data_IF_198551771851
#
_entry.id   IF_198551771851
#
_cell.length_a   1.000
_cell.length_b   1.000
_cell.length_c   1.000
_cell.angle_alpha   90.00
_cell.angle_beta   90.00
_cell.angle_gamma   90.00
#
_symmetry.space_group_name_H-M   'P 1'
#
loop_
_entity.id
_entity.type
_entity.pdbx_description
1 polymer ?
#
# COMPACT_ATOMS: atom_id res chain seq x y z
N UNK A 1 3.29 1.87 11.27
CA UNK A 1 3.14 1.13 10.05
C UNK A 1 4.30 1.75 9.66
N UNK A 2 5.53 0.61 9.38
CA UNK A 2 6.35 1.10 8.76
C UNK A 2 6.30 1.16 7.35
N UNK A 3 6.16 2.55 6.77
CA UNK A 3 6.04 2.28 5.25
C UNK A 3 8.02 2.13 5.36
N UNK A 4 7.76 1.03 4.12
CA UNK A 4 9.19 1.41 3.34
C UNK A 4 9.50 2.51 3.08
N UNK A 5 9.95 3.45 3.34
CA UNK A 5 10.73 4.43 3.15
C UNK A 5 12.01 4.23 2.41
N UNK A 6 11.86 3.58 1.30
CA UNK A 6 13.26 3.49 0.18
C UNK A 6 13.95 4.37 0.28
N UNK A 7 14.97 4.55 1.15
CA UNK A 7 15.99 6.11 0.88
C UNK A 7 16.92 6.04 -0.32
N UNK A 8 16.61 6.70 -1.47
CA UNK A 8 17.30 6.45 -3.00
C UNK A 8 19.05 6.04 -2.60
N UNK A 9 19.61 6.08 -1.33
CA UNK A 9 20.57 5.76 -1.09
C UNK A 9 21.00 4.38 -1.12
N UNK A 10 20.23 3.24 -0.80
CA UNK A 10 20.40 1.75 -0.76
C UNK A 10 19.85 1.23 -1.82
N UNK A 11 21.00 0.28 -2.20
CA UNK A 11 20.87 -0.18 -3.57
C UNK A 11 19.60 -1.22 -3.55
N UNK A 12 19.11 -1.50 -4.82
CA UNK A 12 17.65 -1.73 -5.28
C UNK A 12 17.47 -3.61 -4.69
N UNK A 13 18.64 -4.23 -4.58
CA UNK A 13 18.89 -5.38 -4.45
C UNK A 13 18.63 -6.43 -3.35
N UNK A 14 18.67 -5.56 -2.46
CA UNK A 14 18.44 -6.00 -1.31
C UNK A 14 17.03 -5.88 -0.84
N UNK A 15 16.33 -5.55 -1.91
CA UNK A 15 14.77 -4.90 -1.30
C UNK A 15 13.98 -6.46 -2.00
N UNK A 16 14.51 -6.92 -3.06
CA UNK A 16 13.43 -8.16 -3.89
C UNK A 16 13.83 -9.63 -3.20
N UNK A 17 14.04 -9.89 -2.17
CA UNK A 17 14.32 -11.46 -1.36
C UNK A 17 13.85 -11.22 -0.02
N UNK A 18 13.24 -9.82 0.77
CA UNK A 18 12.44 -9.68 1.92
C UNK A 18 10.84 -9.19 1.56
N UNK A 19 10.35 -8.97 0.84
CA UNK A 19 9.13 -8.60 -0.01
C UNK A 19 8.20 -9.56 -0.77
N UNK A 20 8.56 -10.30 -1.33
CA UNK A 20 8.09 -11.60 -1.97
C UNK A 20 7.83 -12.75 -1.09
N UNK A 21 7.59 -12.89 0.12
CA UNK A 21 6.36 -13.96 0.50
C UNK A 21 5.98 -14.95 -0.78
N UNK A 22 6.71 -16.07 -0.62
CA UNK A 22 6.08 -17.31 -1.63
C UNK A 22 4.90 -17.33 -1.08
N UNK A 23 3.44 -17.79 -2.10
CA UNK A 23 2.12 -18.04 -1.96
C UNK A 23 2.32 -19.25 -0.99
N UNK A 24 2.04 -19.23 0.49
CA UNK A 24 1.70 -20.54 1.33
C UNK A 24 0.37 -21.21 0.43
N UNK A 25 0.65 -22.16 0.74
CA UNK A 25 -0.58 -23.34 -0.21
C UNK A 25 -1.50 -23.45 1.10
N UNK A 26 -2.25 -22.23 1.08
CA UNK A 26 -3.32 -22.13 2.15
C UNK A 26 -4.62 -22.86 0.90
N UNK A 27 -5.61 -23.78 1.51
CA UNK A 27 -6.02 -24.14 0.82
C UNK A 27 -8.33 -23.15 0.65
N UNK A 28 -7.65 -22.19 0.42
CA UNK A 28 -8.49 -21.07 0.50
C UNK A 28 -8.83 -20.56 -1.20
N UNK A 29 -10.25 -20.38 -1.29
CA UNK A 29 -10.65 -20.01 -2.50
C UNK A 29 -10.49 -19.05 -3.54
N UNK A 30 -9.91 -18.65 -4.18
CA UNK A 30 -9.80 -17.28 -4.69
C UNK A 30 -11.12 -16.34 -5.14
N UNK A 31 -10.45 -15.48 -4.56
CA UNK A 31 -11.81 -14.29 -4.40
C UNK A 31 -12.60 -14.09 -5.36
N UNK A 32 -14.32 -13.84 -5.26
CA UNK A 32 -14.91 -13.93 -6.18
C UNK A 32 -14.56 -12.27 -7.10
N UNK A 33 -15.38 -12.93 -8.08
CA UNK A 33 -14.91 -11.30 -9.38
C UNK A 33 -16.55 -11.51 -9.91
N UNK A 34 -17.36 -10.38 -9.65
CA UNK A 34 -16.40 -9.04 -8.79
C UNK A 34 -16.34 -8.94 -7.27
N UNK A 35 -15.39 -8.36 -6.86
CA UNK A 35 -15.91 -8.21 -5.10
C UNK A 35 -16.75 -7.80 -4.61
N UNK A 36 -17.26 -8.46 -3.79
CA UNK A 36 -18.86 -8.12 -3.24
C UNK A 36 -18.69 -7.26 -2.10
N UNK A 37 -18.02 -6.41 -2.10
CA UNK A 37 -17.51 -5.60 -0.61
C UNK A 37 -17.51 -3.82 -1.64
N UNK A 38 -17.82 -4.23 -3.17
CA UNK A 38 -18.00 -2.92 -4.22
C UNK A 38 -19.15 -2.21 -4.19
N UNK A 39 -19.78 -1.53 -3.89
CA UNK A 39 -20.94 -0.79 -3.32
C UNK A 39 -21.08 0.46 -4.52
N UNK A 40 -20.23 0.21 -5.18
CA UNK A 40 -20.41 1.64 -6.43
C UNK A 40 -19.37 3.15 -5.99
N UNK A 41 -20.36 4.09 -6.02
CA UNK A 41 -19.49 5.42 -5.78
C UNK A 41 -18.96 5.53 -4.41
N UNK A 42 -17.68 5.71 -4.11
CA UNK A 42 -17.88 5.79 -2.74
C UNK A 42 -16.92 7.11 -1.90
N UNK A 43 -17.92 7.53 -0.89
CA UNK A 43 -17.11 8.76 -1.00
C UNK A 43 -15.61 8.93 -0.40
N UNK A 44 -14.78 10.22 -0.90
CA UNK A 44 -13.58 10.05 -0.75
C UNK A 44 -13.28 10.96 0.56
N UNK A 45 -12.85 10.51 1.77
CA UNK A 45 -12.34 11.26 2.67
C UNK A 45 -11.14 12.83 2.63
N UNK A 46 -11.51 13.69 2.69
CA UNK A 46 -10.72 15.22 2.20
C UNK A 46 -9.77 15.87 3.67
N UNK A 47 -10.14 15.01 4.69
CA UNK A 47 -9.60 15.30 5.80
C UNK A 47 -8.88 13.70 6.28
N UNK A 48 -7.67 13.48 6.45
CA UNK A 48 -6.61 12.23 6.95
C UNK A 48 -6.76 11.60 8.52
N UNK A 49 -6.60 11.11 9.39
CA UNK A 49 -6.63 10.80 10.38
C UNK A 49 -5.13 11.50 10.88
N UNK A 50 -4.20 11.52 12.17
CA UNK A 50 -3.48 11.62 12.53
C UNK A 50 -3.06 10.07 12.23
N UNK A 51 -1.48 10.49 11.49
CA UNK A 51 -0.31 9.13 11.44
C UNK A 51 -1.23 7.86 12.57
N UNK A 52 -0.43 8.27 13.67
CA UNK A 52 -0.77 6.97 15.01
C UNK A 52 -2.31 6.12 14.88
N UNK A 53 -3.39 7.23 14.51
CA UNK A 53 -4.54 6.75 14.46
C UNK A 53 -4.78 6.04 13.31
N UNK A 54 -4.23 6.51 12.21
CA UNK A 54 -4.41 5.45 10.78
C UNK A 54 -3.82 4.26 11.15
N UNK A 55 -2.42 3.98 11.83
CA UNK A 55 -1.70 2.41 12.58
C UNK A 55 -3.04 1.97 12.78
N UNK A 56 -3.65 2.85 13.98
CA UNK A 56 -4.46 1.61 14.57
C UNK A 56 -5.74 1.17 14.09
N UNK A 57 -6.09 2.16 13.39
CA UNK A 57 -7.32 1.80 12.58
C UNK A 57 -7.06 0.45 11.42
N UNK A 58 -5.95 -0.06 11.22
CA UNK A 58 -5.45 -0.78 9.81
C UNK A 58 -4.26 -1.81 10.81
N UNK A 59 -4.08 -1.61 11.61
CA UNK A 59 -3.38 -2.64 12.48
C UNK A 59 -4.00 -4.33 12.13
N UNK A 60 -5.21 -4.45 12.12
CA UNK A 60 -5.31 -5.78 12.15
C UNK A 60 -5.61 -6.15 10.68
N UNK A 61 -5.23 -5.66 9.72
CA UNK A 61 -5.96 -5.56 8.03
C UNK A 61 -4.57 -5.15 7.08
N UNK A 62 -3.46 -4.79 7.63
CA UNK A 62 -2.45 -4.23 7.11
C UNK A 62 -0.97 -4.56 7.95
N UNK A 63 -0.47 -5.26 7.07
CA UNK A 63 1.00 -5.68 7.74
C UNK A 63 1.98 -4.79 7.94
N UNK A 64 3.00 -4.35 8.30
CA UNK A 64 4.25 -3.89 8.86
C UNK A 64 4.70 -4.05 6.83
N UNK A 65 5.48 -2.84 7.00
CA UNK A 65 5.84 -2.27 5.27
C UNK A 65 4.43 -1.51 4.47
N UNK A 66 2.88 -1.75 4.96
CA UNK A 66 1.87 -1.17 4.50
C UNK A 66 1.37 -1.84 3.68
N UNK A 67 1.33 -3.36 3.05
CA UNK A 67 0.87 -4.88 2.74
C UNK A 67 -0.32 -5.14 3.57
N UNK A 68 -1.59 -5.13 2.65
CA UNK A 68 -2.63 -5.58 2.91
C UNK A 68 -2.74 -6.89 1.70
N UNK A 69 -3.51 -7.79 2.70
CA UNK A 69 -3.78 -8.62 1.40
C UNK A 69 -5.22 -9.81 2.27
N UNK A 70 -6.48 -10.14 1.37
CA UNK A 70 -7.49 -10.74 1.94
C UNK A 70 -7.08 -11.81 2.56
N UNK A 71 -7.85 -11.85 3.84
CA UNK A 71 -7.66 -13.13 5.06
C UNK A 71 -8.61 -14.52 4.16
N UNK A 72 -9.38 -13.96 3.54
CA UNK A 72 -10.92 -15.50 3.39
C UNK A 72 -10.50 -15.96 2.23
N UNK A 73 -9.64 -15.11 1.18
CA UNK A 73 -9.52 -16.42 -0.23
C UNK A 73 -8.12 -15.42 -0.84
N UNK A 74 -7.46 -15.70 -1.66
CA UNK A 74 -6.56 -15.90 -2.18
C UNK A 74 -6.96 -14.93 -3.69
N UNK A 75 -6.32 -13.73 -3.52
CA UNK A 75 -6.44 -12.90 -4.42
C UNK A 75 -6.08 -13.24 -5.98
N UNK A 76 -6.52 -12.55 -6.78
CA UNK A 76 -6.23 -12.77 -8.26
C UNK A 76 -5.11 -11.70 -8.74
N UNK A 77 -4.92 -10.72 -8.10
CA UNK A 77 -4.19 -9.45 -8.18
C UNK A 77 -3.28 -9.34 -7.21
N UNK A 78 -1.96 -9.35 -7.62
CA UNK A 78 -0.76 -8.66 -6.99
C UNK A 78 -0.06 -7.31 -7.46
N UNK A 79 -0.27 -6.50 -6.47
CA UNK A 79 -0.02 -4.80 -6.74
C UNK A 79 0.77 -3.99 -5.95
N UNK A 80 1.97 -3.55 -6.74
CA UNK A 80 2.66 -2.94 -6.04
C UNK A 80 2.04 -1.29 -6.50
N UNK A 81 2.19 -0.60 -5.55
CA UNK A 81 1.84 0.99 -5.67
C UNK A 81 2.82 2.10 -4.98
N UNK A 82 3.50 2.59 -6.03
CA UNK A 82 4.17 3.24 -5.83
C UNK A 82 4.45 4.76 -5.78
N UNK A 83 4.04 5.25 -5.13
CA UNK A 83 3.77 6.63 -4.30
C UNK A 83 5.74 7.64 -4.25
N UNK A 84 5.58 8.33 -5.11
CA UNK A 84 6.46 9.52 -4.81
C UNK A 84 6.01 10.39 -3.66
N UNK A 85 6.88 10.74 -2.60
CA UNK A 85 6.92 11.39 -1.89
C UNK A 85 7.57 12.57 -1.59
N UNK A 86 6.99 14.01 -1.17
CA UNK A 86 8.17 15.05 -0.23
C UNK A 86 6.89 15.89 -0.05
N UNK A 87 7.39 16.10 1.75
CA UNK A 87 7.26 17.49 2.49
C UNK A 87 5.62 17.34 2.78
N UNK A 88 4.34 16.54 2.24
CA UNK A 88 3.31 16.58 2.13
C UNK A 88 2.57 15.72 3.75
N UNK A 89 2.71 15.41 4.23
CA UNK A 89 2.44 14.64 5.32
C UNK A 89 0.97 14.58 5.44
N UNK A 90 0.03 15.66 5.30
CA UNK A 90 -1.38 15.33 5.20
C UNK A 90 -2.01 14.88 4.53
N UNK A 91 -1.66 15.20 2.80
CA UNK A 91 -2.20 14.59 1.73
C UNK A 91 -2.03 13.07 1.49
N UNK A 92 -0.46 12.90 2.17
CA UNK A 92 -0.25 10.95 2.72
C UNK A 92 -1.21 10.42 3.72
N UNK A 93 -1.69 10.91 4.95
CA UNK A 93 -2.54 10.68 5.46
C UNK A 93 -3.36 10.43 5.17
N UNK A 94 -4.49 11.60 3.96
CA UNK A 94 -5.61 11.50 3.24
C UNK A 94 -5.31 10.25 2.32
N UNK A 95 -4.38 10.22 1.52
CA UNK A 95 -3.95 8.94 0.38
C UNK A 95 -4.23 7.57 1.07
N UNK A 96 -3.72 7.21 2.29
CA UNK A 96 -3.10 6.32 3.00
C UNK A 96 -4.63 5.59 3.54
N UNK A 97 -5.43 6.68 3.88
CA UNK A 97 -7.05 6.25 4.48
C UNK A 97 -7.99 5.74 3.69
N UNK A 98 -7.65 6.24 2.07
CA UNK A 98 -8.86 6.41 1.30
C UNK A 98 -8.28 5.13 0.36
N UNK A 99 -6.86 4.87 0.22
CA UNK A 99 -6.28 3.48 -0.47
C UNK A 99 -6.51 2.20 0.38
N UNK A 100 -6.00 2.73 1.39
CA UNK A 100 -6.67 1.00 2.55
C UNK A 100 -8.17 1.03 2.26
N UNK A 101 -8.79 1.86 2.52
CA UNK A 101 -10.30 1.14 2.65
C UNK A 101 -10.46 0.69 1.66
N UNK A 102 -10.28 1.37 0.04
CA UNK A 102 -11.01 0.99 -1.22
C UNK A 102 -10.16 -0.91 -1.47
N UNK A 103 -8.74 -0.83 -1.57
CA UNK A 103 -8.16 -1.50 -1.56
C UNK A 103 -8.29 -2.87 -1.22
N UNK A 104 -8.66 -3.04 0.03
CA UNK A 104 -9.25 -4.01 0.81
C UNK A 104 -10.47 -4.26 0.29
N UNK A 105 -11.58 -3.52 0.23
CA UNK A 105 -13.04 -3.86 -0.72
C UNK A 105 -12.76 -4.55 -1.69
N UNK A 106 -11.66 -4.18 -2.83
CA UNK A 106 -11.18 -4.99 -4.32
C UNK A 106 -10.45 -6.38 -3.87
N UNK A 107 -10.33 -6.51 -2.57
CA UNK A 107 -9.83 -8.13 -2.02
C UNK A 107 -8.50 -8.47 -3.39
N UNK A 108 -7.39 -7.06 -2.89
CA UNK A 108 -6.01 -7.47 -3.83
C UNK A 108 -5.38 -7.76 -3.01
N UNK A 109 -4.31 -8.32 -3.48
CA UNK A 109 -3.05 -8.36 -2.58
C UNK A 109 -2.41 -7.20 -3.19
N UNK A 110 -1.63 -6.48 -1.59
CA UNK A 110 -1.21 -4.84 -1.94
C UNK A 110 -0.17 -4.78 -1.02
N UNK A 111 1.09 -3.72 -2.01
CA UNK A 111 1.78 -3.04 -1.37
C UNK A 111 1.97 -1.45 -1.29
N UNK A 112 1.89 -0.63 -0.24
CA UNK A 112 2.15 0.92 -0.84
C UNK A 112 3.63 0.94 -0.14
N UNK A 113 4.35 1.74 -1.71
CA UNK A 113 5.76 2.05 -1.42
C UNK A 113 5.30 3.31 -1.39
N UNK A 114 6.10 3.94 -0.16
CA UNK A 114 6.10 5.37 -0.35
C UNK A 114 8.05 6.11 -0.57
N UNK A 115 8.44 6.05 -1.75
CA UNK A 115 9.39 6.91 -2.06
C UNK A 115 9.59 8.52 -2.21
N UNK A 116 10.48 8.42 -0.63
CA UNK A 116 10.51 9.91 -0.32
C UNK A 116 11.93 10.52 -1.17
N UNK A 117 11.47 11.63 -2.01
CA UNK A 117 12.89 11.95 -2.42
C UNK A 117 13.49 13.08 -1.41
N UNK A 118 14.89 12.48 -1.64
CA UNK A 118 16.06 13.37 -0.90
C UNK A 118 15.98 14.94 -1.17
N UNK A 119 16.52 15.61 0.04
CA UNK A 119 16.13 16.76 -0.41
C UNK A 119 17.52 17.49 -1.37
N UNK A 120 17.04 18.37 -2.31
CA UNK A 120 18.97 18.66 -2.86
C UNK A 120 18.69 17.99 -4.50
N UNK A 121 18.32 17.39 -4.93
CA UNK A 121 17.73 16.41 -6.16
C UNK A 121 16.61 17.13 -6.86
N UNK A 122 16.66 17.25 -8.23
CA UNK A 122 15.73 17.51 -9.08
C UNK A 122 14.40 16.18 -9.58
N UNK A 123 13.42 16.85 -8.86
CA UNK A 123 12.35 15.88 -9.14
C UNK A 123 11.86 15.10 -10.06
N UNK A 124 12.41 13.94 -9.99
CA UNK A 124 12.76 12.93 -11.33
C UNK A 124 11.46 11.87 -11.11
N UNK A 125 10.10 12.34 -11.86
CA UNK A 125 8.78 10.79 -12.01
C UNK A 125 9.28 9.82 -12.43
N UNK A 126 10.20 10.14 -14.14
CA UNK A 126 10.55 8.89 -14.60
C UNK A 126 11.74 7.59 -14.10
N UNK A 127 12.25 7.77 -13.41
CA UNK A 127 13.57 7.20 -11.65
C UNK A 127 12.64 6.37 -11.22
N UNK A 128 11.48 6.89 -10.57
CA UNK A 128 10.58 6.22 -9.45
C UNK A 128 9.09 5.39 -10.28
N UNK A 129 9.41 5.22 -11.41
CA UNK A 129 8.56 4.11 -12.33
C UNK A 129 8.82 3.09 -12.59
N UNK A 130 10.40 3.22 -12.85
CA UNK A 130 11.32 1.92 -14.29
C UNK A 130 12.11 1.13 -12.97
#
# INVERSE_FOLDING_TARGET
MYLYLINTSEPLDLISSSIFSKPSNSGLPLCPNPPPFLVGPIPTWMDGPNMNKLEQLYSNNVEIGGHGVPKECISRHRVAIIVPYRDREQHLRIFLHNMHSILQKQQIDYSIFIIEQVAGQTFNRGYFLN
#
